data_IF_134011561932
#
_entry.id   IF_134011561932
#
_cell.length_a   1.000
_cell.length_b   1.000
_cell.length_c   1.000
_cell.angle_alpha   90.00
_cell.angle_beta   90.00
_cell.angle_gamma   90.00
#
_symmetry.space_group_name_H-M   'P 1'
#
loop_
_entity.id
_entity.type
_entity.pdbx_description
1 polymer ?
#
# COMPACT_ATOMS: atom_id res chain seq x y z
N UNK A 1 18.31 5.27 -14.24
CA UNK A 1 18.17 6.46 -13.59
C UNK A 1 17.44 5.56 -12.20
N UNK A 2 18.21 6.05 -10.76
CA UNK A 2 17.27 5.13 -9.86
C UNK A 2 16.52 6.57 -9.37
N UNK A 3 15.13 6.50 -8.99
CA UNK A 3 14.77 7.67 -8.27
C UNK A 3 15.22 8.31 -7.06
N UNK A 4 15.19 9.54 -6.84
CA UNK A 4 16.08 10.54 -5.87
C UNK A 4 15.26 9.84 -4.50
N UNK A 5 16.34 10.27 -3.57
CA UNK A 5 15.77 10.24 -2.14
C UNK A 5 14.38 11.03 -1.63
N UNK A 6 14.25 11.97 -2.31
CA UNK A 6 13.64 12.55 -1.90
C UNK A 6 12.25 12.15 -2.36
N UNK A 7 12.11 12.03 -3.59
CA UNK A 7 10.62 10.54 -4.09
C UNK A 7 10.39 9.70 -2.83
N UNK A 8 11.25 9.11 -2.69
CA UNK A 8 11.48 7.85 -1.51
C UNK A 8 10.31 8.37 -0.17
N UNK A 9 11.19 9.28 0.26
CA UNK A 9 10.69 10.14 1.68
C UNK A 9 9.34 10.29 1.02
N UNK A 10 9.11 11.11 0.43
CA UNK A 10 7.53 11.48 -0.13
C UNK A 10 6.32 10.09 -0.22
N UNK A 11 6.83 8.78 -0.73
CA UNK A 11 6.35 7.56 -1.05
C UNK A 11 6.11 7.09 0.39
N UNK A 12 7.42 7.66 1.09
CA UNK A 12 6.96 6.98 3.06
C UNK A 12 5.87 7.84 4.00
N UNK A 13 5.98 9.29 3.52
CA UNK A 13 4.51 10.17 4.41
C UNK A 13 3.38 10.07 3.67
N UNK A 14 3.43 9.81 2.50
CA UNK A 14 2.40 9.23 2.02
C UNK A 14 1.53 8.30 2.56
N UNK A 15 2.45 6.74 2.71
CA UNK A 15 2.01 5.70 2.81
C UNK A 15 1.42 5.92 4.67
N UNK A 16 1.87 6.60 5.38
CA UNK A 16 1.77 7.19 6.86
C UNK A 16 0.16 7.80 6.93
N UNK A 17 0.11 8.74 5.93
CA UNK A 17 -1.11 9.03 5.99
C UNK A 17 -2.17 9.10 5.20
N UNK A 18 -2.21 8.45 4.02
CA UNK A 18 -3.14 8.32 3.18
C UNK A 18 -4.43 7.14 3.98
N UNK A 19 -5.42 7.83 3.65
CA UNK A 19 -7.06 7.10 4.01
C UNK A 19 -6.53 5.79 3.06
N UNK A 20 -7.65 4.90 3.52
CA UNK A 20 -7.79 3.40 2.54
C UNK A 20 -8.23 4.25 1.27
N UNK A 21 -8.96 4.61 1.17
CA UNK A 21 -9.25 4.71 -0.82
C UNK A 21 -8.25 5.60 -1.22
N UNK A 22 -6.99 6.01 -0.32
CA UNK A 22 -6.36 6.89 -1.27
C UNK A 22 -5.39 5.74 -1.26
N UNK A 23 -4.79 4.94 -0.40
CA UNK A 23 -4.27 3.66 -0.91
C UNK A 23 -4.96 2.69 -1.89
N UNK A 24 -5.95 2.28 -1.88
CA UNK A 24 -6.65 1.80 -3.16
C UNK A 24 -6.73 2.47 -4.21
N UNK A 25 -6.61 3.68 -4.54
CA UNK A 25 -6.48 4.53 -5.70
C UNK A 25 -4.53 4.77 -5.87
N UNK A 26 -3.55 4.65 -5.23
CA UNK A 26 -2.85 4.77 -5.54
C UNK A 26 -2.56 2.90 -5.63
N UNK A 27 -2.47 1.21 -5.39
CA UNK A 27 -2.71 0.33 -5.92
C UNK A 27 -2.82 -0.18 -7.65
N UNK A 28 -4.40 0.88 -7.96
CA UNK A 28 -4.64 0.63 -8.76
C UNK A 28 -4.05 1.72 -10.24
N UNK A 29 -3.48 3.13 -9.76
CA UNK A 29 -2.40 3.69 -10.77
C UNK A 29 -1.31 3.15 -10.52
N UNK A 30 -0.65 2.45 -9.82
CA UNK A 30 0.59 1.77 -9.84
C UNK A 30 0.19 0.67 -10.56
N UNK A 31 -0.48 -0.10 -10.59
CA UNK A 31 -0.37 -1.40 -11.04
C UNK A 31 -1.16 -0.89 -12.52
N UNK A 32 -1.53 -0.41 -13.23
CA UNK A 32 -1.77 0.50 -14.64
C UNK A 32 -0.56 1.08 -14.92
N UNK A 33 0.40 1.62 -14.41
CA UNK A 33 1.95 1.62 -14.71
C UNK A 33 2.71 0.66 -14.76
N UNK A 34 2.26 -0.17 -14.31
CA UNK A 34 3.17 -1.95 -14.74
C UNK A 34 2.59 -2.34 -15.97
N UNK A 35 1.50 -2.32 -16.01
CA UNK A 35 1.48 -2.40 -18.15
C UNK A 35 2.36 -1.51 -18.99
N UNK A 36 2.60 -0.19 -18.48
CA UNK A 36 3.13 0.47 -19.58
C UNK A 36 4.75 0.67 -20.19
N UNK A 37 5.04 0.26 -21.21
CA UNK A 37 6.14 0.01 -21.65
C UNK A 37 6.80 0.96 -20.96
N UNK A 38 8.06 0.60 -20.23
CA UNK A 38 9.60 1.29 -19.32
C UNK A 38 10.61 0.55 -19.52
N UNK A 39 11.68 1.09 -19.78
CA UNK A 39 13.13 0.49 -19.36
C UNK A 39 12.97 -0.57 -17.83
N UNK A 40 14.12 -1.34 -18.25
CA UNK A 40 14.27 -2.27 -16.85
C UNK A 40 14.26 -1.81 -15.72
N UNK A 41 14.69 -0.29 -15.16
CA UNK A 41 15.50 0.73 -14.13
C UNK A 41 14.00 0.72 -13.56
N UNK A 42 13.26 1.80 -14.58
CA UNK A 42 11.68 2.84 -14.44
C UNK A 42 10.80 1.63 -13.67
N UNK A 43 10.90 0.24 -14.41
CA UNK A 43 9.56 -0.94 -14.53
C UNK A 43 10.58 -1.38 -12.36
N UNK A 44 11.80 -1.38 -12.20
CA UNK A 44 11.89 -2.08 -11.46
C UNK A 44 11.63 -0.84 -9.68
N UNK A 45 11.78 0.50 -10.48
CA UNK A 45 11.40 1.14 -9.11
C UNK A 45 9.29 1.39 -8.95
N UNK A 46 8.83 0.95 -10.03
CA UNK A 46 7.80 1.05 -10.57
C UNK A 46 6.94 -0.08 -9.35
N UNK A 47 7.76 -1.11 -9.95
CA UNK A 47 7.43 -2.66 -8.69
C UNK A 47 7.58 -2.65 -7.46
N UNK A 48 8.55 -1.58 -7.20
CA UNK A 48 8.92 -1.67 -5.44
C UNK A 48 8.25 -0.25 -4.77
N UNK A 49 7.78 0.27 -5.55
CA UNK A 49 6.26 1.55 -4.95
C UNK A 49 4.70 0.44 -4.57
N UNK A 50 4.69 -0.35 -6.13
CA UNK A 50 3.81 -0.81 -5.49
C UNK A 50 3.60 -2.22 -4.39
N UNK A 51 4.94 -2.66 -4.29
CA UNK A 51 4.96 -3.59 -3.32
C UNK A 51 4.62 -2.77 -1.65
N UNK A 52 5.67 -1.68 -1.76
CA UNK A 52 4.70 -0.74 -0.56
C UNK A 52 3.61 -0.42 -0.42
N UNK A 53 2.60 -0.13 -1.45
CA UNK A 53 1.40 0.29 -0.75
C UNK A 53 0.77 -1.07 -0.56
N UNK A 54 1.17 -2.25 -1.26
CA UNK A 54 0.14 -3.53 -0.75
C UNK A 54 0.45 -4.30 0.36
N UNK A 55 1.95 -3.69 1.21
CA UNK A 55 2.46 -4.53 2.07
C UNK A 55 1.92 -3.26 3.26
N UNK A 56 1.37 -1.91 2.99
CA UNK A 56 0.67 -0.80 3.87
C UNK A 56 -0.73 -1.61 4.17
N UNK A 57 -1.39 -1.98 2.84
CA UNK A 57 -2.81 -2.02 2.88
C UNK A 57 -2.67 -3.14 3.67
N UNK A 58 -1.86 -4.57 3.54
CA UNK A 58 -2.18 -5.69 4.64
C UNK A 58 -1.95 -5.08 5.66
N UNK A 59 -0.77 -4.36 6.72
CA UNK A 59 -0.36 -3.99 7.41
C UNK A 59 -1.62 -3.77 8.24
N UNK A 60 -2.53 -2.25 7.79
CA UNK A 60 -3.74 -1.81 8.20
C UNK A 60 -5.01 -2.77 8.45
N UNK A 61 -4.96 -3.75 7.07
CA UNK A 61 -5.77 -4.69 7.53
C UNK A 61 -6.10 -6.39 8.50
N UNK A 62 -4.43 -5.75 8.73
CA UNK A 62 -4.07 -6.61 10.15
C UNK A 62 -3.90 -6.12 11.39
N UNK A 63 -3.56 -5.12 11.26
CA UNK A 63 -4.06 -4.08 12.70
C UNK A 63 -5.82 -4.10 12.88
N UNK A 64 -6.88 -3.49 12.20
CA UNK A 64 -8.08 -3.73 11.87
C UNK A 64 -8.47 -4.78 12.45
N UNK A 65 -8.49 -5.88 11.82
CA UNK A 65 -8.81 -7.12 12.11
C UNK A 65 -8.61 -7.72 13.63
N UNK A 66 -7.25 -7.09 14.55
CA UNK A 66 -6.34 -7.44 15.23
C UNK A 66 -7.57 -6.50 16.63
N UNK A 67 -7.96 -5.21 15.80
CA UNK A 67 -8.93 -4.01 17.03
C UNK A 67 -10.14 -4.68 16.99
N UNK A 68 -10.99 -5.44 15.85
CA UNK A 68 -12.27 -5.91 16.62
C UNK A 68 -11.82 -7.02 18.20
N UNK A 69 -12.66 -6.67 18.71
CA UNK A 69 -12.66 -7.61 20.19
C UNK A 69 -13.86 -8.85 19.74
N UNK A 70 -13.56 -9.96 19.77
CA UNK A 70 -14.20 -11.30 19.81
C UNK A 70 -15.45 -10.66 20.86
N UNK A 71 -16.67 -9.86 20.18
CA UNK A 71 -18.07 -9.74 20.84
C UNK A 71 -18.97 -10.70 19.83
N UNK A 72 -18.49 -12.24 19.81
CA UNK A 72 -19.49 -12.77 19.07
C UNK A 72 -19.33 -14.32 19.74
N UNK A 73 -19.24 -14.05 21.40
CA UNK A 73 -19.73 -15.80 21.71
C UNK A 73 -19.94 -14.94 23.66
N UNK A 74 -21.18 -14.73 23.40
CA UNK A 74 -21.63 -14.66 25.22
C UNK A 74 -23.38 -14.28 24.85
N UNK A 75 -24.02 -14.90 23.94
CA UNK A 75 -25.56 -14.69 24.40
C UNK A 75 -26.10 -16.16 23.90
N UNK A 76 -26.82 -16.24 24.46
CA UNK A 76 -27.71 -18.12 24.64
C UNK A 76 -26.69 -18.90 25.35
N UNK A 77 -26.81 -18.50 26.29
CA UNK A 77 -26.78 -19.70 27.38
C UNK A 77 -28.25 -19.72 27.84
#
# INVERSE_FOLDING_TARGET
>A
MSMNRDFWNDVEKFLDTASERQLTAAQQSVFALLAEPADRATHRDIRAVYRLVLDEMRTRAALTRRAEPMTRQAVLA
#
